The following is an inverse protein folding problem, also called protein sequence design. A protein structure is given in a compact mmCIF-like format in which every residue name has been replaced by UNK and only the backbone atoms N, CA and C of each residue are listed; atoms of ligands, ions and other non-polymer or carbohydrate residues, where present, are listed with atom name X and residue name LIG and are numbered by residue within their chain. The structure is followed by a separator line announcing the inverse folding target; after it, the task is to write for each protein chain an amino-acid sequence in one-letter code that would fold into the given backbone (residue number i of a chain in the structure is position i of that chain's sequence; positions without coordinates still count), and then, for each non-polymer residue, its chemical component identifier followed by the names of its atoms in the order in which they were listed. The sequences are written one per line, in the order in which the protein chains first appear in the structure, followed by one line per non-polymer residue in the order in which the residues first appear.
data_IF_585428541215
#
_entry.id   IF_585428541215
#
_cell.length_a   1.000
_cell.length_b   1.000
_cell.length_c   1.000
_cell.angle_alpha   90.00
_cell.angle_beta   90.00
_cell.angle_gamma   90.00
#
_symmetry.space_group_name_H-M   'P 1'
#
loop_
_entity.id
_entity.type
_entity.pdbx_description
1 polymer ?
#
# COMPACT_ATOMS: atom_id res chain seq x y z
N UNK A 1 -47.05 2.37 -47.22
CA UNK A 1 -47.70 2.72 -46.73
C UNK A 1 -47.03 4.38 -46.32
N UNK A 2 -47.22 5.65 -47.18
CA UNK A 2 -47.58 5.70 -48.32
C UNK A 2 -46.95 7.51 -48.87
N UNK A 3 -46.71 7.48 -50.16
CA UNK A 3 -47.31 7.55 -51.96
C UNK A 3 -48.34 8.96 -51.30
N UNK A 4 -48.34 9.65 -52.02
CA UNK A 4 -49.53 10.82 -52.87
C UNK A 4 -50.26 11.84 -52.37
N UNK A 5 -50.65 12.69 -51.64
CA UNK A 5 -51.75 13.71 -52.55
C UNK A 5 -51.29 14.77 -52.00
N UNK A 6 -51.35 15.91 -52.57
CA UNK A 6 -52.17 16.79 -53.71
C UNK A 6 -53.68 17.29 -52.92
N UNK A 7 -53.47 18.80 -52.99
CA UNK A 7 -54.39 19.76 -53.40
C UNK A 7 -53.59 20.87 -54.16
N UNK A 8 -53.72 21.85 -54.65
CA UNK A 8 -55.12 21.99 -55.70
C UNK A 8 -55.73 23.11 -54.55
N UNK A 9 -55.25 24.98 -54.60
CA UNK A 9 -56.61 25.62 -55.33
C UNK A 9 -56.31 26.34 -56.09
N UNK A 10 -57.85 26.53 -56.85
CA UNK A 10 -57.98 28.24 -57.94
C UNK A 10 -58.56 29.23 -57.26
N UNK A 11 -58.91 30.29 -57.93
CA UNK A 11 -59.89 31.48 -58.36
C UNK A 11 -59.84 32.05 -57.33
N UNK A 12 -60.21 33.21 -57.42
CA UNK A 12 -60.92 34.43 -58.64
C UNK A 12 -60.88 35.88 -58.04
N UNK A 13 -61.24 36.75 -59.18
CA UNK A 13 -61.91 38.01 -58.32
C UNK A 13 -60.62 39.15 -57.81
N UNK A 14 -60.55 40.28 -58.84
CA UNK A 14 -61.30 41.53 -58.71
C UNK A 14 -62.50 41.99 -58.58
N UNK A 15 -62.14 43.33 -58.20
CA UNK A 15 -63.10 44.73 -57.51
C UNK A 15 -62.04 45.61 -57.84
N UNK A 16 -61.91 47.07 -58.20
CA UNK A 16 -63.28 47.84 -58.59
C UNK A 16 -63.70 48.90 -58.18
N UNK A 17 -64.34 50.00 -58.26
CA UNK A 17 -64.84 51.41 -57.49
C UNK A 17 -63.72 52.34 -57.22
N UNK A 18 -63.45 53.69 -57.58
CA UNK A 18 -65.20 54.85 -58.01
C UNK A 18 -64.02 55.95 -58.29
N UNK A 19 -64.18 57.04 -58.84
CA UNK A 19 -65.71 56.89 -59.80
C UNK A 19 -65.05 57.61 -60.74
N UNK A 20 -65.40 58.52 -61.80
CA UNK A 20 -66.92 59.70 -61.59
C UNK A 20 -67.51 60.01 -62.88
N UNK A 21 -68.60 59.40 -63.77
CA UNK A 21 -69.88 60.34 -63.66
C UNK A 21 -70.03 61.16 -64.21
N UNK A 22 -71.10 61.29 -65.20
CA UNK A 22 -71.67 63.04 -65.71
C UNK A 22 -70.25 63.48 -67.39
N UNK A 23 -71.12 63.75 -68.86
CA UNK A 23 -72.34 63.71 -68.98
C UNK A 23 -72.22 64.41 -70.41
N UNK A 24 -72.88 63.77 -71.51
CA UNK A 24 -74.42 63.66 -71.84
C UNK A 24 -74.52 63.82 -73.47
N UNK A 25 -75.38 63.03 -73.86
CA UNK A 25 -76.09 63.50 -75.38
C UNK A 25 -75.66 63.17 -76.52
N UNK A 26 -75.77 62.39 -77.73
CA UNK A 26 -77.50 62.52 -78.17
C UNK A 26 -77.35 63.98 -79.65
N UNK A 27 -77.49 63.46 -80.52
CA UNK A 27 -78.62 62.82 -82.27
C UNK A 27 -77.96 63.52 -83.19
N UNK A 28 -77.94 62.16 -83.62
CA UNK A 28 -79.21 61.49 -85.07
C UNK A 28 -79.62 62.85 -85.67
N UNK A 29 -79.90 62.68 -87.20
CA UNK A 29 -81.01 62.72 -88.36
C UNK A 29 -80.72 64.29 -89.12
N UNK A 30 -81.53 64.38 -90.26
CA UNK A 30 -81.74 63.53 -91.39
C UNK A 30 -82.57 64.33 -92.31
N UNK A 31 -82.67 64.35 -93.61
CA UNK A 31 -83.68 65.26 -94.59
C UNK A 31 -83.41 66.56 -95.22
N UNK A 32 -83.38 66.86 -96.39
CA UNK A 32 -83.80 66.56 -97.57
C UNK A 32 -85.16 67.44 -97.53
N UNK A 33 -85.89 67.82 -99.00
CA UNK A 33 -87.00 68.50 -99.30
C UNK A 33 -86.77 70.33 -99.37
N UNK A 34 -87.10 70.73 -100.51
CA UNK A 34 -87.54 70.90 -101.91
C UNK A 34 -88.08 72.01 -102.54
N UNK A 35 -87.90 72.29 -103.89
CA UNK A 35 -89.01 73.82 -104.19
C UNK A 35 -88.26 75.06 -104.35
N UNK A 36 -87.68 75.81 -105.61
CA UNK A 36 -88.99 75.95 -106.66
C UNK A 36 -89.47 77.19 -106.39
N UNK A 37 -89.89 78.31 -107.34
CA UNK A 37 -89.85 78.43 -108.61
C UNK A 37 -90.09 80.11 -109.30
N UNK A 38 -89.74 80.27 -110.39
CA UNK A 38 -90.28 81.17 -111.21
C UNK A 38 -90.07 82.35 -111.04
N UNK A 39 -89.42 83.35 -112.03
CA UNK A 39 -90.07 84.44 -113.11
C UNK A 39 -90.11 85.68 -112.53
N UNK A 40 -90.24 86.90 -113.13
CA UNK A 40 -89.77 86.87 -115.26
C UNK A 40 -89.25 88.36 -115.22
N UNK A 41 -88.40 89.13 -115.56
CA UNK A 41 -88.31 89.74 -117.23
C UNK A 41 -88.75 91.19 -117.00
N UNK A 42 -87.97 91.86 -118.32
CA UNK A 42 -88.16 92.85 -118.90
C UNK A 42 -86.94 94.05 -117.79
N UNK A 43 -86.40 95.33 -118.43
CA UNK A 43 -86.00 95.39 -120.02
C UNK A 43 -85.13 96.68 -119.90
N UNK A 44 -84.04 97.18 -120.48
CA UNK A 44 -83.72 98.15 -121.27
C UNK A 44 -82.80 98.97 -120.35
N UNK A 45 -81.85 99.18 -120.27
CA UNK A 45 -80.88 100.56 -121.22
C UNK A 45 -80.12 101.02 -120.03
N UNK A 46 -78.72 101.55 -120.24
CA UNK A 46 -78.28 101.28 -121.74
C UNK A 46 -76.31 102.19 -120.79
N UNK A 47 -75.50 101.62 -121.44
CA UNK A 47 -73.98 102.06 -121.23
C UNK A 47 -73.28 101.93 -120.21
N UNK A 48 -71.74 101.96 -120.83
CA UNK A 48 -71.05 102.39 -119.90
C UNK A 48 -69.74 100.66 -118.83
N UNK A 49 -69.63 99.61 -119.96
CA UNK A 49 -68.22 98.71 -120.63
C UNK A 49 -67.07 98.66 -119.81
N UNK A 50 -66.01 98.25 -119.86
CA UNK A 50 -64.73 97.91 -120.00
C UNK A 50 -63.73 97.80 -118.16
N UNK A 51 -64.18 97.17 -117.27
CA UNK A 51 -63.21 95.76 -116.52
C UNK A 51 -63.55 94.52 -116.38
N UNK A 52 -64.49 93.99 -116.47
CA UNK A 52 -64.74 92.95 -115.98
C UNK A 52 -64.80 91.76 -116.12
N UNK A 53 -63.44 91.20 -116.53
CA UNK A 53 -62.94 89.81 -117.26
C UNK A 53 -61.69 89.32 -116.36
N UNK A 54 -61.20 89.55 -115.20
CA UNK A 54 -60.06 89.23 -114.57
C UNK A 54 -59.80 88.95 -113.06
N UNK A 55 -61.28 89.00 -112.55
CA UNK A 55 -61.28 88.37 -111.15
C UNK A 55 -61.39 87.23 -110.77
N UNK A 56 -61.55 86.00 -112.24
CA UNK A 56 -62.65 84.74 -111.52
C UNK A 56 -61.57 83.50 -111.66
N UNK A 57 -61.01 83.73 -112.12
CA UNK A 57 -59.74 82.55 -112.75
C UNK A 57 -58.55 82.16 -111.13
N UNK A 58 -58.47 83.16 -110.45
CA UNK A 58 -57.53 82.91 -108.97
C UNK A 58 -58.32 81.95 -108.42
N UNK A 59 -59.34 81.74 -108.17
CA UNK A 59 -59.95 80.28 -106.76
C UNK A 59 -59.75 79.36 -107.15
N UNK A 60 -59.74 78.87 -108.42
CA UNK A 60 -59.97 77.53 -109.17
C UNK A 60 -58.73 76.62 -108.60
N UNK A 61 -57.56 77.58 -108.59
CA UNK A 61 -56.26 76.49 -108.69
C UNK A 61 -55.55 76.29 -107.31
N UNK A 62 -56.05 76.66 -106.13
CA UNK A 62 -55.60 75.96 -104.65
C UNK A 62 -56.20 74.93 -104.42
N UNK A 63 -57.50 74.79 -104.58
CA UNK A 63 -58.52 73.24 -104.17
C UNK A 63 -57.41 72.12 -104.63
N UNK A 64 -56.99 71.38 -105.43
CA UNK A 64 -56.20 70.95 -105.93
C UNK A 64 -55.12 70.07 -105.18
N UNK A 65 -54.31 70.72 -105.06
CA UNK A 65 -52.84 70.63 -104.48
C UNK A 65 -53.38 70.37 -103.15
N UNK A 66 -54.52 70.50 -102.28
CA UNK A 66 -54.07 70.19 -101.08
C UNK A 66 -54.80 68.90 -101.00
N UNK A 67 -55.51 68.36 -101.49
CA UNK A 67 -55.99 66.98 -101.51
C UNK A 67 -54.92 66.22 -101.61
N UNK A 68 -53.71 66.46 -102.77
CA UNK A 68 -52.54 65.52 -102.62
C UNK A 68 -51.60 65.54 -101.67
N UNK A 69 -51.63 66.73 -101.03
CA UNK A 69 -50.69 66.51 -100.16
C UNK A 69 -51.35 66.24 -98.58
N UNK A 70 -52.95 66.00 -98.75
CA UNK A 70 -53.60 64.86 -97.63
C UNK A 70 -52.68 63.50 -98.10
N UNK A 71 -53.07 62.90 -99.32
CA UNK A 71 -52.83 61.62 -99.83
C UNK A 71 -51.30 61.08 -98.91
N UNK A 72 -49.84 62.03 -99.37
CA UNK A 72 -49.38 62.04 -99.24
C UNK A 72 -48.63 61.64 -97.81
N UNK A 73 -49.61 62.71 -97.13
CA UNK A 73 -49.34 62.62 -95.21
C UNK A 73 -50.04 61.88 -94.56
N UNK A 74 -50.80 61.05 -95.19
CA UNK A 74 -51.31 59.71 -94.83
C UNK A 74 -50.50 58.18 -94.90
N UNK A 75 -49.76 58.35 -96.31
CA UNK A 75 -48.46 57.40 -96.78
C UNK A 75 -47.73 57.98 -95.76
N UNK A 76 -46.99 58.92 -95.52
CA UNK A 76 -45.80 59.17 -94.64
C UNK A 76 -46.10 58.83 -93.07
N UNK A 77 -47.71 59.17 -92.76
CA UNK A 77 -47.81 58.33 -91.36
C UNK A 77 -47.59 56.82 -91.31
N UNK A 78 -47.81 56.56 -92.27
CA UNK A 78 -47.86 54.80 -92.68
C UNK A 78 -46.61 54.29 -92.74
N UNK A 79 -45.77 55.30 -93.05
CA UNK A 79 -44.19 54.77 -92.92
C UNK A 79 -43.57 54.81 -91.55
N UNK A 80 -44.14 56.15 -91.56
CA UNK A 80 -43.43 56.72 -89.84
C UNK A 80 -44.01 55.52 -88.75
N UNK A 81 -45.28 54.89 -88.71
CA UNK A 81 -45.12 53.76 -87.85
C UNK A 81 -44.83 52.78 -88.06
N UNK A 82 -44.63 52.12 -89.11
CA UNK A 82 -43.96 50.81 -89.79
C UNK A 82 -42.59 50.91 -88.97
N UNK A 83 -41.97 52.41 -89.11
CA UNK A 83 -40.80 52.52 -88.65
C UNK A 83 -40.52 52.42 -87.12
N UNK A 84 -41.62 53.43 -86.24
CA UNK A 84 -41.85 53.00 -85.30
C UNK A 84 -41.67 51.77 -84.96
N UNK A 85 -42.92 51.01 -85.10
CA UNK A 85 -42.59 49.54 -84.95
C UNK A 85 -41.71 48.55 -84.69
N UNK A 86 -40.52 49.31 -85.99
CA UNK A 86 -39.36 48.41 -86.17
C UNK A 86 -38.43 48.86 -85.74
N UNK A 87 -38.26 49.98 -85.04
CA UNK A 87 -37.56 50.85 -84.07
C UNK A 87 -37.47 50.13 -82.33
N UNK A 88 -38.83 49.92 -82.11
CA UNK A 88 -39.30 49.26 -81.23
C UNK A 88 -39.15 47.92 -81.01
N UNK A 89 -38.99 46.63 -81.91
CA UNK A 89 -38.29 45.65 -82.22
C UNK A 89 -36.78 46.10 -81.79
N UNK A 90 -36.30 46.49 -82.64
CA UNK A 90 -34.43 46.52 -82.74
C UNK A 90 -34.51 47.68 -80.99
N UNK A 91 -35.30 47.94 -80.30
CA UNK A 91 -34.81 48.48 -78.96
C UNK A 91 -35.15 46.61 -78.02
N UNK A 92 -36.08 46.33 -78.47
CA UNK A 92 -36.25 45.20 -77.39
C UNK A 92 -35.00 44.22 -77.91
N UNK A 93 -34.29 43.86 -78.65
CA UNK A 93 -33.30 43.00 -79.47
C UNK A 93 -32.18 43.57 -78.69
N UNK A 94 -31.98 45.16 -78.78
CA UNK A 94 -30.70 45.40 -78.16
C UNK A 94 -30.65 44.96 -76.46
N UNK A 95 -31.91 45.20 -76.11
CA UNK A 95 -32.06 44.90 -74.61
C UNK A 95 -31.88 43.47 -74.01
N UNK A 96 -32.52 42.64 -75.36
CA UNK A 96 -31.81 41.65 -74.73
C UNK A 96 -30.78 41.16 -74.79
N UNK A 97 -29.98 41.49 -75.65
CA UNK A 97 -28.73 41.83 -76.27
C UNK A 97 -27.71 41.78 -75.38
N UNK A 98 -28.00 43.31 -74.48
CA UNK A 98 -27.53 43.50 -73.56
C UNK A 98 -27.56 42.98 -72.15
N UNK A 99 -28.59 42.17 -71.94
CA UNK A 99 -29.08 41.61 -70.86
C UNK A 99 -27.92 40.25 -70.75
N UNK A 100 -28.15 39.53 -72.11
CA UNK A 100 -26.93 38.62 -72.66
C UNK A 100 -25.49 38.68 -72.78
N UNK A 101 -24.82 39.97 -72.79
CA UNK A 101 -23.86 40.63 -72.72
C UNK A 101 -23.80 40.84 -71.13
N UNK A 102 -24.25 40.84 -70.39
CA UNK A 102 -24.41 41.03 -68.81
C UNK A 102 -24.31 40.18 -68.26
N UNK A 103 -25.16 38.86 -68.69
CA UNK A 103 -25.22 37.40 -68.25
C UNK A 103 -23.60 36.38 -68.73
N UNK A 104 -23.33 36.93 -69.76
CA UNK A 104 -21.55 36.34 -70.03
C UNK A 104 -21.09 36.73 -69.50
N UNK A 105 -20.33 38.55 -69.03
CA UNK A 105 -19.59 38.86 -68.29
C UNK A 105 -19.83 38.34 -66.38
N UNK A 106 -20.93 38.06 -66.16
CA UNK A 106 -21.32 37.39 -64.80
C UNK A 106 -20.61 36.06 -65.17
N UNK A 107 -20.73 34.88 -65.40
CA UNK A 107 -20.45 33.65 -66.33
C UNK A 107 -18.65 33.91 -66.55
N UNK A 108 -17.82 35.00 -67.17
CA UNK A 108 -16.53 35.31 -67.42
C UNK A 108 -16.14 35.27 -65.88
N UNK A 109 -16.41 36.32 -64.86
CA UNK A 109 -16.17 36.46 -63.79
C UNK A 109 -15.81 35.33 -62.92
N UNK A 110 -17.58 34.21 -62.71
CA UNK A 110 -17.80 33.32 -62.12
C UNK A 110 -15.83 32.04 -62.95
N UNK A 111 -16.01 32.31 -63.76
CA UNK A 111 -15.38 31.27 -64.38
C UNK A 111 -13.42 31.86 -63.89
N UNK A 112 -13.19 32.94 -64.28
CA UNK A 112 -11.87 33.39 -63.40
C UNK A 112 -11.95 33.26 -62.31
N UNK A 113 -13.20 33.52 -61.07
CA UNK A 113 -12.45 33.51 -59.79
C UNK A 113 -12.26 32.04 -59.83
N UNK A 114 -13.34 31.18 -60.43
CA UNK A 114 -12.81 29.15 -60.28
C UNK A 114 -11.86 28.60 -60.48
N UNK A 115 -10.72 29.56 -61.87
CA UNK A 115 -9.68 29.16 -62.36
C UNK A 115 -8.68 29.91 -61.42
N UNK A 116 -8.72 30.52 -60.56
CA UNK A 116 -7.78 31.28 -59.51
C UNK A 116 -7.67 30.55 -58.61
N UNK A 117 -9.06 30.73 -58.41
CA UNK A 117 -9.01 29.09 -56.57
C UNK A 117 -8.63 27.79 -57.10
N UNK A 118 -8.63 27.27 -58.11
CA UNK A 118 -8.07 25.86 -58.84
C UNK A 118 -6.93 26.10 -58.70
N UNK A 119 -6.05 26.93 -59.28
CA UNK A 119 -4.40 27.36 -58.83
C UNK A 119 -3.84 27.74 -57.80
N UNK A 120 -4.60 28.48 -57.19
CA UNK A 120 -4.19 28.59 -55.37
C UNK A 120 -4.25 27.15 -54.68
N UNK A 121 -5.45 26.29 -54.94
CA UNK A 121 -5.78 25.10 -54.70
C UNK A 121 -4.55 24.01 -54.64
N UNK A 122 -4.48 24.06 -55.92
CA UNK A 122 -3.22 23.39 -56.30
C UNK A 122 -1.64 23.78 -56.10
N UNK A 123 -1.48 24.88 -55.63
CA UNK A 123 -0.06 25.72 -55.27
C UNK A 123 -0.17 25.11 -53.60
N UNK A 124 -1.12 25.32 -52.93
CA UNK A 124 -1.93 25.03 -51.33
C UNK A 124 -1.34 23.39 -51.24
N UNK A 125 -1.81 22.24 -52.40
CA UNK A 125 -1.49 20.94 -52.70
C UNK A 125 0.11 21.00 -52.55
N UNK A 126 0.83 21.57 -53.52
CA UNK A 126 2.11 21.45 -53.83
C UNK A 126 2.85 21.71 -52.58
N UNK A 127 2.38 22.84 -51.71
CA UNK A 127 3.42 23.16 -50.26
C UNK A 127 2.77 22.80 -49.38
N UNK A 128 1.38 21.84 -48.83
CA UNK A 128 1.46 20.94 -48.46
C UNK A 128 1.68 20.12 -48.04
N UNK A 129 2.16 19.15 -49.60
CA UNK A 129 3.58 17.90 -49.76
C UNK A 129 4.65 18.36 -49.58
N UNK A 130 4.76 19.83 -50.09
CA UNK A 130 6.29 19.68 -49.23
C UNK A 130 6.37 19.92 -47.68
N UNK A 131 5.45 20.65 -46.84
CA UNK A 131 5.42 21.20 -45.51
C UNK A 131 5.41 19.24 -45.01
N UNK A 132 4.80 18.53 -45.30
CA UNK A 132 4.88 16.73 -44.88
C UNK A 132 6.05 16.07 -45.28
N UNK A 133 6.91 16.21 -46.33
CA UNK A 133 8.48 15.97 -46.85
C UNK A 133 9.17 16.52 -45.22
N UNK A 134 9.29 17.89 -45.18
CA UNK A 134 10.27 18.66 -44.52
C UNK A 134 9.53 18.35 -42.80
N UNK A 135 8.37 17.69 -42.30
CA UNK A 135 8.01 17.37 -41.26
C UNK A 135 8.39 15.54 -41.40
N UNK A 136 8.36 15.26 -42.14
CA UNK A 136 8.76 13.32 -41.77
C UNK A 136 10.92 13.37 -42.24
N UNK A 137 11.30 14.55 -42.21
CA UNK A 137 12.25 14.59 -42.46
C UNK A 137 12.96 15.35 -41.12
N UNK A 138 12.18 16.02 -40.32
CA UNK A 138 12.64 16.69 -39.29
C UNK A 138 12.09 15.57 -38.24
N UNK A 139 11.30 14.86 -38.22
CA UNK A 139 11.17 13.78 -37.12
C UNK A 139 12.35 12.85 -37.34
N UNK A 140 12.72 12.15 -38.81
CA UNK A 140 13.93 11.59 -38.99
C UNK A 140 15.21 12.38 -38.14
N UNK A 141 15.41 13.46 -38.47
CA UNK A 141 16.53 14.51 -37.40
C UNK A 141 16.22 14.16 -36.47
N UNK A 142 15.19 14.42 -35.38
CA UNK A 142 14.81 14.36 -34.84
C UNK A 142 15.21 13.00 -33.35
N UNK A 143 14.73 12.36 -34.52
CA UNK A 143 14.95 10.49 -33.85
C UNK A 143 16.39 10.32 -33.53
N UNK A 144 17.29 10.49 -35.03
CA UNK A 144 18.78 10.69 -34.90
C UNK A 144 19.53 11.59 -33.84
N UNK A 145 19.20 12.63 -33.68
CA UNK A 145 19.84 13.93 -32.91
C UNK A 145 19.56 12.68 -31.51
N UNK A 146 18.28 12.20 -31.12
CA UNK A 146 17.89 11.24 -30.05
C UNK A 146 18.61 10.35 -29.26
N UNK A 147 18.90 9.31 -30.79
CA UNK A 147 20.08 8.24 -30.95
C UNK A 147 21.41 9.05 -30.67
N UNK A 148 21.94 10.18 -31.30
CA UNK A 148 23.10 10.65 -31.00
C UNK A 148 23.23 11.03 -29.76
N UNK A 149 23.00 11.40 -28.68
CA UNK A 149 22.38 11.86 -27.36
C UNK A 149 22.73 10.91 -26.62
N UNK A 150 21.93 9.48 -26.68
CA UNK A 150 21.86 8.07 -25.94
C UNK A 150 23.01 7.99 -25.90
N UNK A 151 23.98 8.02 -27.39
CA UNK A 151 25.08 6.87 -27.37
C UNK A 151 26.18 8.00 -27.26
N UNK A 152 25.92 9.36 -27.41
CA UNK A 152 26.72 9.83 -26.28
C UNK A 152 27.20 9.89 -25.07
N UNK A 153 25.71 9.70 -24.21
CA UNK A 153 25.81 9.23 -22.83
C UNK A 153 26.48 8.10 -22.42
N UNK A 154 25.90 6.79 -23.14
CA UNK A 154 26.53 5.61 -23.01
C UNK A 154 28.03 5.38 -23.26
N UNK A 155 28.59 6.39 -24.35
CA UNK A 155 29.72 6.76 -24.51
C UNK A 155 30.71 7.74 -22.89
N UNK A 156 29.84 8.34 -22.71
CA UNK A 156 30.35 9.28 -21.50
C UNK A 156 30.36 8.03 -19.83
N UNK A 157 29.21 7.70 -19.84
CA UNK A 157 29.22 6.87 -18.72
C UNK A 157 30.40 5.34 -18.81
N UNK A 158 30.64 5.43 -20.07
CA UNK A 158 31.51 3.91 -20.18
C UNK A 158 32.59 4.68 -19.93
N UNK A 159 33.10 5.94 -20.49
CA UNK A 159 34.66 6.70 -20.22
C UNK A 159 34.95 6.77 -18.50
N UNK A 160 33.56 7.42 -18.15
CA UNK A 160 33.97 7.53 -16.63
C UNK A 160 34.22 5.95 -15.34
N UNK A 161 33.73 4.98 -16.38
CA UNK A 161 34.07 3.96 -15.68
C UNK A 161 35.53 3.23 -15.88
N UNK A 162 35.75 3.24 -17.38
CA UNK A 162 37.23 3.38 -17.95
C UNK A 162 38.70 3.93 -17.00
N UNK A 163 37.96 5.55 -16.48
CA UNK A 163 38.82 6.66 -16.00
C UNK A 163 39.23 6.16 -14.33
N UNK A 164 38.14 5.65 -14.27
CA UNK A 164 38.07 4.73 -12.66
C UNK A 164 38.70 3.86 -12.59
N UNK A 165 39.09 2.61 -13.50
CA UNK A 165 39.58 1.53 -13.60
C UNK A 165 40.93 1.99 -13.53
N UNK A 166 41.24 3.01 -14.81
CA UNK A 166 43.13 3.28 -15.00
C UNK A 166 43.33 4.25 -13.56
N UNK A 167 43.01 5.00 -13.03
CA UNK A 167 43.25 4.89 -11.66
C UNK A 167 44.24 3.66 -10.49
N UNK A 168 42.97 2.80 -10.79
CA UNK A 168 42.95 1.66 -9.67
C UNK A 168 43.97 0.50 -10.43
N UNK A 169 44.32 0.69 -11.79
CA UNK A 169 45.42 0.25 -12.55
C UNK A 169 46.97 0.76 -12.71
N UNK A 170 46.83 2.33 -12.34
CA UNK A 170 48.17 3.27 -12.26
C UNK A 170 48.74 3.34 -10.45
N UNK A 171 47.93 2.66 -9.70
CA UNK A 171 47.31 3.03 -8.40
C UNK A 171 48.51 1.20 -8.30
N UNK A 172 47.72 0.06 -8.46
CA UNK A 172 48.72 -0.78 -8.70
C UNK A 172 50.12 -1.39 -9.66
N UNK A 173 50.08 -0.73 -10.85
CA UNK A 173 51.43 -0.76 -11.11
C UNK A 173 52.14 -0.35 -10.58
N UNK A 174 52.20 1.16 -9.83
CA UNK A 174 52.76 1.66 -8.90
C UNK A 174 52.99 0.61 -7.47
N UNK A 175 52.39 0.30 -7.06
CA UNK A 175 52.37 -1.19 -6.04
C UNK A 175 53.25 -1.95 -6.48
N UNK A 176 53.07 -2.57 -7.04
CA UNK A 176 54.08 -3.13 -8.40
C UNK A 176 56.01 -3.31 -7.94
N UNK A 177 55.57 -1.46 -8.87
CA UNK A 177 56.75 -1.24 -8.85
C UNK A 177 57.71 -0.81 -7.29
N UNK A 178 56.88 -1.10 -6.16
CA UNK A 178 57.37 -0.80 -5.03
C UNK A 178 57.32 -2.66 -4.07
N UNK A 179 56.95 -3.54 -5.10
CA UNK A 179 56.99 -4.85 -4.42
C UNK A 179 57.83 -5.73 -5.62
N UNK A 180 58.03 -7.25 -4.74
CA UNK A 180 58.75 -8.30 -5.32
C UNK A 180 58.01 -9.54 -6.23
N UNK A 181 56.60 -8.40 -7.38
CA UNK A 181 56.01 -9.28 -7.92
C UNK A 181 56.31 -8.49 -9.21
N UNK A 182 55.74 -9.92 -10.34
CA UNK A 182 56.28 -9.26 -11.69
C UNK A 182 54.97 -9.01 -12.38
N UNK A 183 53.75 -9.48 -11.94
CA UNK A 183 52.49 -8.67 -12.83
C UNK A 183 51.13 -8.39 -11.56
N UNK A 184 50.35 -7.89 -11.97
CA UNK A 184 49.21 -7.25 -11.00
C UNK A 184 48.53 -8.79 -10.77
N UNK A 185 47.87 -9.93 -11.48
CA UNK A 185 47.77 -11.01 -11.05
C UNK A 185 48.32 -11.39 -10.04
N UNK A 186 49.81 -11.51 -10.08
CA UNK A 186 50.85 -12.18 -9.11
C UNK A 186 50.26 -11.94 -7.64
N UNK A 187 50.40 -10.70 -7.77
CA UNK A 187 49.89 -9.44 -6.26
C UNK A 187 48.82 -10.26 -5.60
N UNK A 188 47.31 -9.86 -6.93
CA UNK A 188 46.10 -10.36 -7.00
C UNK A 188 46.03 -12.29 -6.06
N UNK A 189 46.76 -13.10 -6.81
CA UNK A 189 46.19 -14.39 -6.14
C UNK A 189 46.97 -14.39 -5.30
N UNK A 190 48.11 -13.53 -4.56
CA UNK A 190 49.00 -14.10 -3.75
C UNK A 190 48.11 -13.40 -2.21
N UNK A 191 47.34 -11.96 -2.79
CA UNK A 191 46.40 -11.69 -1.26
C UNK A 191 45.02 -12.60 -1.35
N UNK A 192 44.75 -12.69 -2.40
CA UNK A 192 43.55 -14.08 -2.47
C UNK A 192 44.09 -15.40 -1.45
N UNK A 193 44.79 -16.26 -1.93
CA UNK A 193 45.81 -17.01 -0.99
C UNK A 193 45.55 -16.41 0.51
N UNK A 194 46.38 -15.37 0.82
CA UNK A 194 46.37 -15.04 2.22
C UNK A 194 45.22 -14.69 2.85
N UNK A 195 44.03 -14.14 1.96
CA UNK A 195 42.54 -14.19 2.80
C UNK A 195 42.03 -15.40 2.67
N UNK A 196 42.24 -16.77 1.92
CA UNK A 196 42.06 -17.83 1.89
C UNK A 196 42.33 -18.50 3.45
N UNK A 197 43.66 -18.21 3.41
CA UNK A 197 44.74 -18.90 4.60
C UNK A 197 44.38 -18.40 5.98
N UNK A 198 43.81 -17.16 6.17
CA UNK A 198 43.62 -16.56 7.08
C UNK A 198 42.16 -17.03 7.63
N UNK A 199 41.27 -16.77 6.36
CA UNK A 199 39.55 -17.22 6.78
C UNK A 199 39.87 -18.52 7.30
N UNK A 200 40.44 -19.72 6.88
CA UNK A 200 40.45 -21.12 7.46
C UNK A 200 41.16 -21.15 8.74
N UNK A 201 42.64 -20.24 8.30
CA UNK A 201 42.98 -19.89 10.11
C UNK A 201 41.99 -20.06 10.93
N UNK A 202 40.99 -18.87 10.51
CA UNK A 202 39.93 -18.29 11.74
C UNK A 202 38.87 -19.37 12.08
N UNK A 203 38.61 -20.13 10.89
CA UNK A 203 37.58 -21.03 11.16
C UNK A 203 37.97 -22.14 11.57
N UNK A 204 39.76 -22.71 11.96
CA UNK A 204 40.29 -23.86 12.62
C UNK A 204 40.07 -23.45 14.24
N UNK A 205 40.23 -22.08 14.13
CA UNK A 205 40.51 -21.23 15.79
C UNK A 205 38.72 -21.44 16.53
N UNK A 206 37.86 -20.84 15.81
CA UNK A 206 36.63 -20.85 16.07
C UNK A 206 36.46 -22.57 16.49
N UNK A 207 36.46 -23.60 15.77
CA UNK A 207 36.17 -25.03 16.08
C UNK A 207 37.22 -25.20 17.43
N UNK A 208 38.55 -24.48 17.81
CA UNK A 208 39.09 -24.91 18.86
C UNK A 208 38.30 -23.98 20.01
N UNK A 209 37.94 -22.97 20.06
CA UNK A 209 37.74 -22.44 20.72
C UNK A 209 36.22 -22.68 21.23
N UNK A 210 35.21 -23.22 20.26
CA UNK A 210 34.21 -24.24 20.81
C UNK A 210 34.50 -25.26 21.67
N UNK A 211 35.23 -26.06 21.11
CA UNK A 211 35.99 -27.37 21.83
C UNK A 211 36.31 -27.52 23.11
N UNK A 212 37.27 -25.84 23.45
CA UNK A 212 37.58 -25.77 24.86
C UNK A 212 36.26 -25.03 25.63
N UNK A 213 35.81 -24.84 24.57
CA UNK A 213 34.27 -23.99 25.63
C UNK A 213 33.56 -25.03 26.12
N UNK A 214 33.04 -26.18 25.07
CA UNK A 214 32.42 -27.85 25.49
C UNK A 214 33.37 -28.40 26.66
N UNK A 215 34.52 -28.16 26.45
CA UNK A 215 35.53 -29.01 27.60
C UNK A 215 35.48 -28.02 28.68
N UNK A 216 35.31 -26.77 28.85
CA UNK A 216 35.02 -26.14 30.02
C UNK A 216 33.90 -26.32 30.72
N UNK A 217 32.49 -26.58 29.82
CA UNK A 217 30.98 -27.27 30.39
C UNK A 217 31.41 -28.33 31.23
N UNK A 218 32.10 -29.41 30.50
CA UNK A 218 32.17 -31.02 30.80
C UNK A 218 33.10 -30.61 31.85
N UNK A 219 33.72 -29.67 32.20
CA UNK A 219 34.65 -29.83 33.69
C UNK A 219 33.51 -29.36 34.90
N UNK A 220 32.70 -28.30 33.89
CA UNK A 220 31.84 -27.58 35.25
C UNK A 220 30.69 -28.34 35.59
N UNK A 221 30.32 -28.82 34.98
CA UNK A 221 28.94 -29.63 35.15
C UNK A 221 29.79 -31.37 35.70
N UNK A 222 31.21 -31.44 35.39
CA UNK A 222 31.86 -32.45 36.81
C UNK A 222 31.65 -32.34 38.23
N UNK A 223 32.36 -30.57 38.35
CA UNK A 223 32.97 -30.13 39.15
C UNK A 223 31.40 -30.29 40.27
N UNK A 224 30.45 -29.57 39.58
CA UNK A 224 29.37 -29.29 40.57
C UNK A 224 28.28 -30.89 40.59
N UNK A 225 28.84 -32.09 40.09
CA UNK A 225 28.34 -33.09 39.97
C UNK A 225 29.22 -33.78 41.55
N UNK A 226 30.69 -33.47 41.39
CA UNK A 226 31.56 -33.55 42.76
C UNK A 226 30.90 -33.01 43.53
N UNK A 227 30.77 -31.65 43.68
CA UNK A 227 30.45 -31.35 44.68
C UNK A 227 29.05 -32.18 45.65
N UNK A 228 28.03 -31.76 44.79
CA UNK A 228 26.47 -32.44 45.38
C UNK A 228 27.11 -33.72 45.57
N UNK A 229 27.76 -34.69 45.34
CA UNK A 229 28.41 -35.99 45.71
C UNK A 229 29.24 -35.91 47.15
N UNK A 230 29.89 -35.05 47.28
CA UNK A 230 30.28 -34.62 48.16
C UNK A 230 29.64 -34.39 49.50
N UNK A 231 29.11 -33.08 49.19
CA UNK A 231 27.69 -32.68 50.23
C UNK A 231 26.76 -33.68 50.73
N UNK A 232 26.48 -35.07 49.89
CA UNK A 232 25.70 -36.01 49.76
C UNK A 232 26.33 -36.75 51.32
N UNK A 233 27.89 -37.22 51.00
CA UNK A 233 28.67 -38.00 51.88
C UNK A 233 28.79 -37.47 53.11
N UNK A 234 29.08 -36.16 52.92
CA UNK A 234 29.37 -35.12 54.49
C UNK A 234 28.00 -35.46 55.40
N UNK A 235 26.81 -35.78 54.74
CA UNK A 235 26.01 -35.09 55.44
C UNK A 235 25.04 -36.50 55.91
N UNK A 236 25.50 -37.72 55.01
CA UNK A 236 25.36 -38.84 55.60
C UNK A 236 26.56 -39.67 56.70
N UNK A 237 27.86 -38.74 56.57
CA UNK A 237 28.77 -39.27 57.71
C UNK A 237 28.40 -38.66 58.96
N UNK A 238 27.64 -37.31 58.89
CA UNK A 238 27.11 -36.48 59.83
C UNK A 238 26.48 -37.42 60.51
N UNK A 239 25.45 -37.96 59.90
CA UNK A 239 23.93 -38.61 60.40
C UNK A 239 24.60 -39.54 60.93
N UNK A 240 25.01 -40.80 60.27
CA UNK A 240 26.10 -42.09 61.21
C UNK A 240 27.00 -41.70 62.13
N UNK A 241 27.44 -40.59 62.49
CA UNK A 241 28.25 -40.08 63.50
C UNK A 241 27.62 -39.55 64.67
N UNK A 242 26.68 -39.09 64.42
CA UNK A 242 25.38 -38.92 65.46
C UNK A 242 25.02 -40.11 66.34
N UNK A 243 24.40 -41.18 65.37
CA UNK A 243 23.97 -42.42 65.52
C UNK A 243 24.73 -42.68 66.03
N UNK A 244 26.04 -43.10 65.97
CA UNK A 244 27.20 -44.00 66.45
C UNK A 244 27.46 -42.97 67.98
N UNK A 245 27.53 -41.86 68.11
CA UNK A 245 27.75 -41.02 69.30
C UNK A 245 26.30 -41.20 70.11
N UNK A 246 25.41 -41.49 69.76
CA UNK A 246 24.49 -41.90 70.81
C UNK A 246 24.03 -43.37 70.98
N UNK A 247 24.88 -44.59 70.38
CA UNK A 247 24.92 -45.55 70.92
C UNK A 247 25.54 -45.81 71.38
N UNK A 248 27.00 -44.81 71.66
CA UNK A 248 28.39 -44.77 72.75
C UNK A 248 27.87 -44.26 74.02
N UNK A 249 26.96 -43.09 74.05
CA UNK A 249 25.84 -42.80 75.17
C UNK A 249 25.64 -43.62 75.92
N UNK A 250 24.48 -44.43 75.17
CA UNK A 250 23.46 -45.75 75.80
C UNK A 250 24.41 -46.83 76.54
N UNK A 251 25.58 -47.11 75.41
CA UNK A 251 26.55 -48.11 76.37
C UNK A 251 27.36 -47.69 76.87
N UNK A 252 27.69 -46.48 77.13
CA UNK A 252 28.23 -46.01 78.55
C UNK A 252 27.21 -45.47 80.13
N UNK A 253 26.19 -45.43 79.76
CA UNK A 253 25.01 -44.91 80.51
C UNK A 253 24.87 -46.83 81.08
N UNK A 254 24.92 -48.00 80.36
CA UNK A 254 24.73 -49.32 80.60
C UNK A 254 26.02 -49.75 81.31
N UNK A 255 27.48 -49.71 80.92
CA UNK A 255 28.68 -49.50 81.93
C UNK A 255 28.64 -48.92 82.69
N UNK A 256 27.84 -47.58 83.20
CA UNK A 256 28.04 -47.20 84.65
C UNK A 256 27.04 -47.70 85.55
N UNK A 257 25.98 -48.11 85.03
CA UNK A 257 25.32 -49.17 85.52
C UNK A 257 25.39 -50.13 86.19
N UNK A 258 26.41 -51.42 85.48
CA UNK A 258 26.77 -52.13 85.82
C UNK A 258 27.95 -52.18 86.57
N UNK A 259 28.80 -51.13 86.69
CA UNK A 259 29.65 -50.87 87.29
C UNK A 259 29.67 -50.75 88.80
N UNK A 260 28.02 -49.84 88.78
CA UNK A 260 27.70 -49.88 90.24
C UNK A 260 26.99 -50.87 90.93
N UNK A 261 26.19 -52.01 90.00
CA UNK A 261 25.73 -52.99 90.38
C UNK A 261 26.77 -54.04 90.82
N UNK A 262 28.07 -54.09 90.05
CA UNK A 262 29.30 -55.11 90.63
C UNK A 262 30.00 -54.35 91.84
N UNK A 263 30.22 -52.91 92.15
CA UNK A 263 30.60 -52.25 93.26
C UNK A 263 29.47 -52.51 94.30
N UNK A 264 28.44 -52.30 94.00
CA UNK A 264 27.35 -53.06 95.19
C UNK A 264 27.51 -54.53 95.47
N UNK A 265 27.35 -55.51 94.69
CA UNK A 265 27.63 -56.99 95.16
C UNK A 265 29.07 -56.79 95.89
N UNK A 266 29.81 -56.46 95.55
CA UNK A 266 31.73 -56.64 95.55
C UNK A 266 31.14 -56.18 97.34
N UNK A 267 30.76 -54.98 97.78
CA UNK A 267 30.22 -54.37 99.06
C UNK A 267 29.83 -55.25 99.65
N UNK A 268 28.60 -56.14 99.25
CA UNK A 268 27.38 -56.39 99.96
C UNK A 268 28.23 -58.20 100.32
N UNK A 269 29.51 -58.85 99.27
CA UNK A 269 29.67 -60.05 99.56
C UNK A 269 30.91 -59.78 100.69
N UNK A 270 31.46 -59.23 100.33
CA UNK A 270 32.66 -58.35 101.82
C UNK A 270 31.71 -58.21 102.99
N UNK A 271 31.10 -57.37 103.26
CA UNK A 271 29.51 -57.68 104.43
C UNK A 271 29.55 -58.71 104.88
N UNK A 272 29.27 -59.86 104.30
CA UNK A 272 28.42 -61.34 103.89
C UNK A 272 30.15 -62.02 104.84
N UNK A 273 30.87 -61.61 103.91
CA UNK A 273 32.09 -62.72 104.33
C UNK A 273 32.77 -62.03 106.19
N UNK A 274 32.40 -61.26 105.98
CA UNK A 274 32.71 -60.18 107.94
C UNK A 274 31.66 -60.63 108.35
N UNK A 275 30.45 -60.88 108.35
CA UNK A 275 29.35 -61.60 109.09
C UNK A 275 29.49 -63.27 109.37
N UNK A 276 29.86 -63.93 108.30
CA UNK A 276 30.28 -64.98 108.21
C UNK A 276 31.28 -65.46 109.38
N UNK A 277 32.52 -64.70 109.17
CA UNK A 277 34.12 -64.68 110.20
C UNK A 277 33.80 -64.07 111.67
N UNK A 278 33.05 -63.30 111.89
CA UNK A 278 32.23 -62.88 112.77
C UNK A 278 31.49 -63.77 114.06
N UNK A 279 30.90 -64.65 113.06
CA UNK A 279 29.63 -65.66 113.80
C UNK A 279 30.96 -67.29 114.10
N UNK A 280 31.84 -67.26 112.85
CA UNK A 280 32.24 -68.49 113.46
C UNK A 280 33.30 -68.02 114.42
N UNK A 281 34.08 -66.92 114.59
CA UNK A 281 34.80 -66.69 115.94
C UNK A 281 33.61 -66.57 116.91
N UNK A 282 32.94 -66.37 116.81
CA UNK A 282 31.93 -66.44 117.98
C UNK A 282 31.31 -67.87 118.31
N UNK A 283 30.71 -68.41 117.67
CA UNK A 283 30.82 -70.05 117.70
C UNK A 283 31.76 -70.80 118.37
N UNK A 284 33.23 -70.54 117.97
CA UNK A 284 34.15 -71.14 118.74
C UNK A 284 34.20 -70.61 119.73
N UNK A 285 34.03 -69.36 120.51
CA UNK A 285 33.99 -68.75 121.79
C UNK A 285 32.82 -69.49 122.47
N UNK A 286 31.90 -69.38 122.30
CA UNK A 286 31.13 -70.72 122.69
C UNK A 286 31.29 -71.95 122.93
N UNK A 287 32.09 -72.65 122.65
CA UNK A 287 32.77 -74.06 122.64
C UNK A 287 32.01 -74.73 121.87
N UNK A 288 32.17 -74.00 120.94
CA UNK A 288 31.90 -75.46 119.16
C UNK A 288 32.89 -75.53 118.25
N UNK A 289 33.08 -76.92 118.38
CA UNK A 289 34.17 -77.63 117.32
C UNK A 289 33.82 -77.26 115.66
N UNK A 290 34.78 -77.05 115.21
CA UNK A 290 34.90 -77.22 113.76
C UNK A 290 35.32 -78.90 113.12
N UNK A 291 35.47 -79.44 113.75
CA UNK A 291 35.80 -80.93 113.42
C UNK A 291 34.41 -81.47 112.71
N UNK A 292 34.79 -82.88 112.16
CA UNK A 292 34.32 -83.82 111.37
C UNK A 292 32.75 -84.21 111.86
N UNK A 293 32.41 -83.70 112.95
CA UNK A 293 30.73 -84.32 113.43
C UNK A 293 30.37 -83.00 113.95
N UNK A 294 30.89 -82.00 113.44
CA UNK A 294 30.23 -80.25 113.75
C UNK A 294 29.57 -79.41 112.70
N UNK A 295 29.12 -78.68 113.02
CA UNK A 295 28.44 -77.29 112.25
C UNK A 295 29.28 -77.12 111.18
N UNK A 296 28.74 -76.94 109.80
CA UNK A 296 29.54 -76.71 108.82
C UNK A 296 29.67 -75.23 109.14
N UNK A 297 31.46 -75.24 108.79
CA UNK A 297 31.52 -73.11 108.62
C UNK A 297 31.10 -72.21 108.15
N UNK A 298 30.44 -73.01 106.70
CA UNK A 298 29.69 -72.12 105.67
C UNK A 298 28.03 -71.96 106.18
N UNK A 299 27.70 -72.85 107.42
CA UNK A 299 25.71 -72.89 107.59
C UNK A 299 25.81 -71.62 108.77
N UNK A 300 25.76 -70.45 108.35
CA UNK A 300 26.15 -69.47 109.44
C UNK A 300 24.50 -69.29 110.07
N UNK A 301 23.62 -69.87 109.97
CA UNK A 301 22.19 -69.92 110.65
C UNK A 301 22.21 -70.58 111.95
N UNK A 302 22.66 -71.86 111.41
CA UNK A 302 22.40 -73.15 112.75
C UNK A 302 23.51 -72.21 113.98
N UNK A 303 24.74 -71.71 113.29
CA UNK A 303 25.97 -71.19 114.40
C UNK A 303 25.21 -70.31 115.29
N UNK A 304 24.62 -69.28 114.58
CA UNK A 304 23.90 -68.25 115.06
C UNK A 304 22.43 -68.56 116.52
N UNK A 305 21.98 -69.70 115.99
CA UNK A 305 20.96 -70.36 116.97
C UNK A 305 21.80 -70.98 118.01
N UNK A 306 22.98 -71.52 117.91
CA UNK A 306 23.76 -72.12 119.08
C UNK A 306 24.37 -71.18 119.68
N UNK A 307 24.93 -70.25 119.33
CA UNK A 307 25.29 -68.69 120.02
C UNK A 307 24.14 -68.05 120.65
N UNK A 308 22.53 -67.95 120.29
CA UNK A 308 21.70 -67.47 120.90
C UNK A 308 21.01 -67.95 122.46
N UNK A 309 21.20 -69.59 121.62
CA UNK A 309 20.84 -70.69 122.72
C UNK A 309 21.68 -70.41 123.91
N UNK A 310 23.27 -70.45 123.62
CA UNK A 310 24.43 -70.30 124.53
C UNK A 310 24.19 -68.89 125.87
N UNK A 311 23.84 -67.91 124.73
CA UNK A 311 23.59 -66.48 125.57
C UNK A 311 22.34 -66.22 125.91
N UNK A 312 21.30 -67.24 125.59
CA UNK A 312 19.69 -67.42 126.83
C UNK A 312 20.09 -67.99 127.46
N UNK A 313 21.22 -68.92 127.98
CA UNK A 313 21.35 -70.28 129.19
C UNK A 313 21.82 -69.65 129.93
N UNK A 314 23.64 -68.78 129.82
CA UNK A 314 23.82 -67.87 130.23
C UNK A 314 23.18 -66.47 131.17
N UNK A 315 22.20 -65.88 130.16
CA UNK A 315 21.37 -65.14 130.90
C UNK A 315 20.27 -65.27 132.06
N UNK A 316 19.99 -66.79 131.68
CA UNK A 316 18.74 -67.36 132.76
C UNK A 316 19.57 -68.16 133.76
N UNK A 317 21.17 -68.66 133.53
CA UNK A 317 21.89 -68.78 134.97
C UNK A 317 22.46 -67.72 135.39
N UNK A 318 22.38 -66.31 135.38
CA UNK A 318 22.51 -65.00 136.01
C UNK A 318 21.59 -64.50 136.56
N UNK A 319 20.40 -64.99 135.79
CA UNK A 319 18.57 -64.74 136.15
C UNK A 319 18.45 -65.40 137.58
N UNK A 320 18.77 -66.88 137.89
CA UNK A 320 18.40 -67.78 138.65
C UNK A 320 19.39 -67.02 139.69
N UNK A 321 20.92 -66.99 139.57
CA UNK A 321 22.02 -66.26 140.59
C UNK A 321 21.53 -65.03 141.29
N UNK A 322 20.84 -63.99 140.39
CA UNK A 322 20.26 -62.98 141.00
C UNK A 322 19.05 -63.06 142.01
N UNK A 323 17.84 -63.69 141.24
CA UNK A 323 17.21 -64.93 142.43
C UNK A 323 17.42 -65.55 143.84
N UNK A 324 18.87 -66.15 143.21
CA UNK A 324 19.55 -66.83 144.40
C UNK A 324 19.67 -65.56 145.78
N UNK A 325 20.66 -64.87 145.10
CA UNK A 325 21.52 -63.17 145.74
C UNK A 325 20.36 -62.48 146.43
N UNK A 326 18.80 -62.48 145.79
CA UNK A 326 18.16 -61.64 146.52
C UNK A 326 17.46 -62.45 147.52
N UNK A 327 16.99 -63.86 147.34
CA UNK A 327 16.61 -64.92 148.66
C UNK A 327 17.69 -65.20 149.50
N UNK A 328 18.95 -64.71 149.46
CA UNK A 328 19.82 -64.84 150.50
C UNK A 328 19.57 -63.59 151.11
N UNK A 329 19.39 -62.12 150.26
CA UNK A 329 19.35 -60.97 151.08
C UNK A 329 17.68 -60.66 151.94
N UNK A 330 17.04 -61.74 151.68
CA UNK A 330 15.58 -61.65 151.96
C UNK A 330 15.11 -62.84 153.12
N UNK A 331 16.62 -63.35 153.52
CA UNK A 331 16.20 -64.39 154.57
C UNK A 331 17.16 -63.42 156.04
N UNK A 332 16.12 -63.31 157.02
CA UNK A 332 16.07 -63.01 158.17
C UNK A 332 17.74 -63.58 159.13
N UNK A 333 18.35 -62.86 159.57
CA UNK A 333 19.07 -63.28 160.39
C UNK A 333 18.65 -63.63 161.80
N UNK A 334 19.05 -64.91 162.50
CA UNK A 334 18.06 -65.55 162.92
C UNK A 334 16.55 -65.92 162.94
#
# INVERSE_FOLDING_TARGET
MGFFYVAIHLTVQRSVWCSTQIKDTCLLDVTVVLMSENKEMHCEQVLNDDKNMSKLIVEKSHTEQLIELQCKNEELKGQLLKKKQHLEGLQREKEVVTKKIQELRERTLQYDILQQVKEVDQEVKKTEKQWEIVDKKRAVVNGLEQEIAQLKEKREQKLKMVEKMSFYYNFLEKVITMTMFEDPQGLINHLENLFYMREKLRETENIKLEEIAQKRNELLCLEDRHHVTMLQKNFLQSQLQMELENYRSDARIWEQKWEKIQETAAKKTLMLGQIKMATVNLYEMTGGDLGEDSVDVNDTETQLDRIASFIQDHDNIIKQFQFFQQKEREKPKE
#
